data_IF_466051028981
#
_entry.id   IF_466051028981
#
_cell.length_a   1.000
_cell.length_b   1.000
_cell.length_c   1.000
_cell.angle_alpha   90.00
_cell.angle_beta   90.00
_cell.angle_gamma   90.00
#
_symmetry.space_group_name_H-M   'P 1'
#
loop_
_entity.id
_entity.type
_entity.pdbx_description
1 polymer ?
#
# COMPACT_ATOMS: atom_id res chain seq x y z
N UNK A 1 -65.84 -59.92 -9.19
CA UNK A 1 -64.71 -61.14 -9.01
C UNK A 1 -63.47 -60.43 -9.37
N UNK A 2 -62.28 -60.40 -8.42
CA UNK A 2 -60.90 -60.55 -8.26
C UNK A 2 -60.35 -59.04 -9.22
N UNK A 3 -59.70 -58.38 -8.63
CA UNK A 3 -58.74 -58.40 -7.70
C UNK A 3 -57.19 -57.76 -8.64
N UNK A 4 -56.17 -56.81 -7.86
CA UNK A 4 -54.88 -56.63 -7.97
C UNK A 4 -55.08 -55.21 -9.12
N UNK A 5 -53.97 -53.86 -9.16
CA UNK A 5 -52.66 -54.02 -8.39
C UNK A 5 -52.59 -52.49 -8.31
N UNK A 6 -51.25 -52.23 -6.79
CA UNK A 6 -50.60 -50.95 -7.00
C UNK A 6 -49.99 -49.99 -8.03
N UNK A 7 -49.02 -48.91 -7.59
CA UNK A 7 -49.46 -47.68 -8.44
C UNK A 7 -48.39 -46.99 -8.53
N UNK A 8 -47.81 -45.99 -9.64
CA UNK A 8 -46.47 -45.26 -9.38
C UNK A 8 -46.65 -43.26 -10.12
N UNK A 9 -46.12 -42.95 -9.46
CA UNK A 9 -46.10 -41.29 -9.50
C UNK A 9 -45.68 -40.57 -10.25
N UNK A 10 -46.05 -38.83 -10.59
CA UNK A 10 -45.88 -38.32 -11.55
C UNK A 10 -46.12 -36.83 -10.75
N UNK A 11 -44.85 -35.94 -10.30
CA UNK A 11 -44.23 -34.41 -10.74
C UNK A 11 -45.25 -33.63 -9.68
N UNK A 12 -45.19 -32.65 -8.91
CA UNK A 12 -45.28 -31.74 -8.26
C UNK A 12 -44.86 -30.26 -9.15
N UNK A 13 -46.07 -29.37 -10.02
CA UNK A 13 -44.92 -28.18 -10.33
C UNK A 13 -45.69 -27.28 -9.01
N UNK A 14 -44.19 -26.36 -9.16
CA UNK A 14 -43.93 -25.44 -7.91
C UNK A 14 -43.84 -24.19 -8.93
N UNK A 15 -44.55 -23.23 -8.94
CA UNK A 15 -44.60 -22.04 -9.43
C UNK A 15 -43.89 -20.99 -9.12
N UNK A 16 -42.66 -20.33 -9.22
CA UNK A 16 -41.77 -19.41 -8.72
C UNK A 16 -42.30 -17.94 -9.47
N UNK A 17 -42.58 -17.07 -9.02
CA UNK A 17 -42.76 -15.40 -9.15
C UNK A 17 -41.48 -14.75 -9.38
N UNK A 18 -40.90 -14.50 -10.70
CA UNK A 18 -40.28 -13.53 -10.56
C UNK A 18 -40.35 -11.93 -10.15
N UNK A 19 -39.83 -11.81 -9.25
CA UNK A 19 -39.20 -10.43 -9.12
C UNK A 19 -38.18 -9.72 -9.76
N UNK A 20 -38.75 -8.64 -10.79
CA UNK A 20 -37.51 -7.97 -11.29
C UNK A 20 -36.91 -6.62 -10.67
N UNK A 21 -36.06 -7.70 -10.22
CA UNK A 21 -35.57 -5.95 -9.09
C UNK A 21 -34.68 -5.54 -10.43
N UNK A 22 -34.98 -4.20 -10.61
CA UNK A 22 -35.12 -3.13 -11.35
C UNK A 22 -33.26 -2.53 -10.49
N UNK A 23 -32.19 -3.50 -10.96
CA UNK A 23 -30.77 -2.53 -10.33
C UNK A 23 -30.61 -1.29 -10.39
N UNK A 24 -30.84 -0.24 -9.53
CA UNK A 24 -30.32 1.34 -9.51
C UNK A 24 -28.82 1.25 -9.84
N UNK A 25 -28.89 1.86 -11.02
CA UNK A 25 -28.06 2.08 -11.68
C UNK A 25 -27.33 3.47 -10.66
N UNK A 26 -26.22 3.58 -9.39
CA UNK A 26 -25.59 4.10 -8.98
C UNK A 26 -24.92 5.26 -10.21
N UNK A 27 -25.10 6.54 -10.17
CA UNK A 27 -24.78 7.68 -10.30
C UNK A 27 -23.22 7.70 -10.23
N UNK A 28 -22.50 7.45 -11.03
CA UNK A 28 -20.71 7.29 -10.91
C UNK A 28 -20.36 8.86 -11.31
N UNK A 29 -19.89 9.44 -10.33
CA UNK A 29 -19.04 10.72 -10.86
C UNK A 29 -17.29 9.77 -11.43
N UNK A 30 -16.48 10.68 -12.46
CA UNK A 30 -15.50 10.50 -12.84
C UNK A 30 -14.58 9.51 -11.83
N UNK A 31 -14.83 8.50 -11.88
CA UNK A 31 -14.06 7.22 -11.04
C UNK A 31 -12.33 7.75 -11.12
N UNK A 32 -11.40 7.40 -9.95
CA UNK A 32 -10.08 7.94 -9.52
C UNK A 32 -9.40 6.23 -10.73
N UNK A 33 -8.25 7.10 -11.05
CA UNK A 33 -7.41 5.98 -12.45
C UNK A 33 -7.01 5.59 -11.66
N UNK A 34 -6.82 4.31 -11.54
CA UNK A 34 -6.09 2.82 -10.97
C UNK A 34 -4.46 3.28 -11.10
N UNK A 35 -3.66 3.12 -10.31
CA UNK A 35 -2.66 2.67 -10.05
C UNK A 35 -1.96 1.48 -10.84
N UNK A 36 -0.75 1.71 -11.57
CA UNK A 36 -0.30 1.10 -12.90
C UNK A 36 0.72 0.28 -11.51
N UNK A 37 0.42 -1.26 -11.24
CA UNK A 37 1.22 -2.19 -11.17
C UNK A 37 2.84 -2.09 -11.60
N UNK A 38 3.98 -2.79 -11.08
CA UNK A 38 4.78 -3.25 -11.39
C UNK A 38 4.96 -4.36 -12.35
N UNK A 39 5.57 -4.31 -13.71
CA UNK A 39 5.93 -5.78 -14.21
C UNK A 39 7.16 -5.99 -14.17
N UNK A 40 7.09 -6.80 -13.13
CA UNK A 40 8.34 -7.32 -12.69
C UNK A 40 9.07 -8.80 -13.59
N UNK A 41 10.16 -9.05 -13.66
CA UNK A 41 10.69 -10.15 -14.63
C UNK A 41 12.15 -10.40 -14.13
N UNK A 42 12.18 -10.39 -12.91
CA UNK A 42 14.00 -10.97 -12.74
C UNK A 42 14.77 -11.70 -13.45
N UNK A 43 15.83 -11.56 -13.94
CA UNK A 43 17.05 -12.41 -14.22
C UNK A 43 17.12 -13.34 -13.67
N UNK A 44 18.54 -14.25 -14.12
CA UNK A 44 18.55 -15.28 -12.93
C UNK A 44 19.95 -14.14 -12.42
N UNK A 45 19.38 -14.54 -10.68
CA UNK A 45 20.23 -14.26 -9.69
C UNK A 45 21.54 -14.53 -9.57
N UNK A 46 22.63 -13.41 -9.09
CA UNK A 46 23.59 -13.97 -8.58
C UNK A 46 23.73 -14.03 -7.12
N UNK A 47 24.27 -15.16 -6.31
CA UNK A 47 24.14 -14.98 -4.60
C UNK A 47 24.87 -13.62 -4.16
N UNK A 48 24.44 -12.90 -3.29
CA UNK A 48 25.43 -12.05 -2.65
C UNK A 48 26.05 -12.96 -1.91
N UNK A 49 27.63 -12.69 -2.12
CA UNK A 49 28.62 -13.65 -0.98
C UNK A 49 29.24 -12.51 0.55
N UNK A 50 28.59 -11.77 0.64
CA UNK A 50 29.18 -10.67 1.60
C UNK A 50 29.93 -9.65 1.14
N UNK A 51 30.46 -8.97 1.94
CA UNK A 51 31.41 -7.44 1.88
C UNK A 51 30.89 -6.57 2.64
N UNK A 52 29.67 -6.56 2.98
CA UNK A 52 28.81 -4.74 3.21
C UNK A 52 28.47 -4.20 2.71
N UNK A 53 27.58 -3.26 2.50
CA UNK A 53 27.11 -2.07 1.66
C UNK A 53 28.31 -1.28 1.82
N UNK A 54 28.45 -1.02 0.35
CA UNK A 54 29.52 0.71 -0.13
C UNK A 54 28.47 1.73 -0.32
N UNK A 55 29.16 2.44 0.05
CA UNK A 55 28.38 4.11 -0.83
C UNK A 55 28.83 4.07 -2.29
N UNK A 56 27.72 4.19 -3.33
CA UNK A 56 27.32 4.29 -4.70
C UNK A 56 27.84 2.72 -5.11
N UNK A 57 27.71 1.59 -3.93
CA UNK A 57 28.00 0.21 -5.05
C UNK A 57 26.85 -0.14 -5.84
N UNK A 58 27.26 -1.27 -6.69
CA UNK A 58 26.53 -1.56 -7.73
C UNK A 58 26.22 -3.28 -6.83
N UNK A 59 25.18 -2.73 -6.97
CA UNK A 59 24.53 -4.81 -6.44
C UNK A 59 24.05 -5.39 -7.60
N UNK A 60 23.79 -4.91 -9.02
CA UNK A 60 22.63 -5.32 -9.68
C UNK A 60 22.61 -6.62 -9.83
N UNK A 61 21.74 -7.12 -10.10
CA UNK A 61 21.21 -9.11 -10.20
C UNK A 61 21.63 -9.61 -9.03
N UNK A 62 21.78 -9.02 -7.99
CA UNK A 62 22.24 -9.73 -6.80
C UNK A 62 20.54 -10.78 -6.26
N UNK A 63 20.79 -11.36 -5.60
CA UNK A 63 20.22 -12.02 -4.18
C UNK A 63 20.51 -11.97 -2.84
N UNK A 64 20.26 -11.27 -2.20
CA UNK A 64 20.43 -11.03 -0.47
C UNK A 64 19.50 -12.02 0.05
N UNK A 65 19.71 -12.93 0.66
CA UNK A 65 19.13 -14.03 1.60
C UNK A 65 19.62 -13.75 3.03
N UNK A 66 18.97 -13.27 4.18
CA UNK A 66 19.09 -13.24 5.46
C UNK A 66 20.24 -11.92 5.69
N UNK A 67 20.58 -11.58 5.10
CA UNK A 67 21.74 -10.81 4.64
C UNK A 67 21.34 -9.54 6.05
N UNK A 68 22.28 -9.53 6.75
CA UNK A 68 22.37 -8.28 8.08
C UNK A 68 23.28 -6.77 7.63
N UNK A 69 22.21 -6.06 7.25
CA UNK A 69 23.18 -4.27 6.49
C UNK A 69 22.87 -3.13 7.86
N UNK A 70 22.74 -3.92 9.33
CA UNK A 70 22.54 -3.13 10.62
C UNK A 70 23.93 -2.24 10.72
N UNK A 71 23.06 -0.85 10.43
CA UNK A 71 24.48 0.25 10.59
C UNK A 71 25.04 0.53 8.98
N UNK A 72 25.04 -0.20 8.42
CA UNK A 72 25.61 -0.09 7.08
C UNK A 72 25.34 1.29 6.22
N UNK A 73 26.87 1.36 5.36
CA UNK A 73 26.44 2.42 4.81
C UNK A 73 26.50 2.36 3.11
N UNK A 74 25.15 2.13 2.92
CA UNK A 74 25.32 2.51 1.13
C UNK A 74 24.34 3.19 0.88
N UNK A 75 24.73 4.39 0.89
CA UNK A 75 24.52 5.65 0.81
C UNK A 75 24.77 5.59 -0.83
N UNK A 76 23.49 6.01 -1.65
CA UNK A 76 23.76 6.20 -3.60
C UNK A 76 23.78 4.71 -4.45
N UNK A 77 23.87 3.84 -3.85
CA UNK A 77 24.11 2.61 -3.47
C UNK A 77 22.50 2.40 -5.18
N UNK A 78 23.01 0.99 -6.15
CA UNK A 78 22.42 0.73 -6.80
C UNK A 78 22.17 -1.07 -6.99
N UNK A 79 20.30 -1.03 -6.54
CA UNK A 79 20.24 -2.15 -6.72
C UNK A 79 19.24 -2.46 -7.67
N UNK A 80 19.30 -2.84 -8.96
CA UNK A 80 18.57 -3.01 -9.99
C UNK A 80 18.45 -4.39 -10.41
N UNK A 81 17.24 -5.05 -10.47
CA UNK A 81 17.31 -7.10 -10.79
C UNK A 81 17.42 -7.46 -9.58
N UNK A 82 17.32 -6.92 -8.61
CA UNK A 82 17.22 -7.49 -6.86
C UNK A 82 16.29 -8.28 -6.31
N UNK A 83 16.83 -9.40 -5.44
CA UNK A 83 15.96 -10.00 -4.39
C UNK A 83 16.55 -9.21 -3.03
N UNK A 84 15.67 -9.20 -2.42
CA UNK A 84 16.32 -9.16 -0.39
C UNK A 84 15.41 -9.39 0.09
N UNK A 85 15.55 -11.04 0.55
CA UNK A 85 14.72 -11.78 1.20
C UNK A 85 15.04 -11.88 2.48
N UNK A 86 14.21 -11.63 3.70
CA UNK A 86 14.74 -11.53 4.54
C UNK A 86 15.93 -10.80 5.54
N UNK A 87 16.22 -9.63 4.51
CA UNK A 87 17.46 -9.01 5.52
C UNK A 87 16.87 -8.43 6.27
N UNK A 88 17.84 -7.97 7.31
CA UNK A 88 18.07 -6.81 8.40
C UNK A 88 18.18 -5.76 7.59
N UNK A 89 17.67 -4.81 8.27
CA UNK A 89 17.87 -3.10 7.70
C UNK A 89 17.81 -2.44 8.77
N UNK A 90 18.20 -2.84 10.00
CA UNK A 90 18.92 -1.65 11.17
C UNK A 90 19.42 -0.95 11.10
N UNK A 91 18.77 0.44 10.81
CA UNK A 91 19.65 1.82 10.85
C UNK A 91 20.63 1.20 9.74
N UNK A 92 20.29 1.08 8.73
CA UNK A 92 21.03 1.42 7.64
C UNK A 92 20.52 2.52 6.78
N UNK A 93 21.84 3.27 6.20
CA UNK A 93 21.79 4.06 5.34
C UNK A 93 21.59 3.82 3.99
N UNK A 94 20.89 4.44 3.37
CA UNK A 94 20.40 3.86 2.04
C UNK A 94 20.29 5.40 1.35
N UNK A 95 20.33 6.67 1.90
CA UNK A 95 20.00 7.76 1.55
C UNK A 95 20.32 8.29 -0.37
N UNK A 96 19.30 8.42 -0.78
CA UNK A 96 19.77 8.61 -2.16
C UNK A 96 19.94 7.00 -3.25
N UNK A 97 19.92 5.99 -2.86
CA UNK A 97 19.77 4.83 -3.21
C UNK A 97 18.74 4.53 -4.50
N UNK A 98 19.51 3.91 -5.14
CA UNK A 98 18.00 3.56 -6.05
C UNK A 98 17.62 2.22 -6.18
N UNK A 99 16.63 1.68 -5.68
CA UNK A 99 16.30 0.21 -6.24
C UNK A 99 15.08 0.25 -7.61
N UNK A 100 15.38 -0.51 -8.36
CA UNK A 100 15.18 -0.72 -9.93
C UNK A 100 14.53 -2.06 -9.81
N UNK A 101 13.03 -2.46 -10.45
CA UNK A 101 12.91 -3.60 -11.05
C UNK A 101 13.11 -4.84 -9.58
N UNK A 102 13.41 -4.50 -8.32
CA UNK A 102 13.65 -5.09 -7.57
C UNK A 102 12.26 -5.69 -6.64
N UNK A 103 12.83 -7.02 -5.90
CA UNK A 103 11.65 -7.75 -4.96
C UNK A 103 12.44 -7.66 -3.49
N UNK A 104 11.52 -6.88 -2.74
CA UNK A 104 12.06 -7.06 -0.96
C UNK A 104 11.24 -7.83 -0.63
N UNK A 105 11.22 -8.90 -0.10
CA UNK A 105 10.28 -9.95 0.57
C UNK A 105 10.60 -10.12 1.99
N UNK A 106 9.85 -10.08 3.20
CA UNK A 106 10.35 -10.49 4.51
C UNK A 106 11.17 -9.17 5.31
N UNK A 107 11.75 -8.06 4.79
CA UNK A 107 12.73 -7.21 4.77
C UNK A 107 12.19 -6.54 6.24
N UNK A 108 12.96 -6.51 7.53
CA UNK A 108 13.09 -6.02 8.56
C UNK A 108 13.83 -4.96 9.05
N UNK A 109 13.76 -4.30 10.09
CA UNK A 109 14.25 -3.28 10.47
C UNK A 109 14.10 -1.96 11.17
N UNK A 110 14.35 -1.16 11.78
CA UNK A 110 13.83 -0.06 12.57
C UNK A 110 14.79 1.42 12.38
N UNK A 111 14.33 2.49 12.11
CA UNK A 111 14.97 3.45 11.60
C UNK A 111 15.98 3.68 10.24
N UNK A 112 15.61 2.72 9.45
CA UNK A 112 15.80 2.46 7.90
C UNK A 112 16.22 3.53 7.43
N UNK A 113 17.38 4.58 6.66
CA UNK A 113 17.22 5.90 6.14
C UNK A 113 17.07 5.24 4.44
N UNK A 114 16.48 5.90 3.83
CA UNK A 114 16.71 5.42 2.29
C UNK A 114 15.84 7.33 2.05
N UNK A 115 16.13 8.07 2.61
CA UNK A 115 15.71 9.97 2.66
C UNK A 115 16.30 9.36 0.68
N UNK A 116 15.34 10.72 0.64
CA UNK A 116 15.65 10.91 -1.57
C UNK A 116 15.92 9.32 -2.73
N UNK A 117 15.51 8.30 -1.68
CA UNK A 117 15.83 6.97 -2.36
C UNK A 117 14.67 7.29 -4.03
N UNK A 118 15.18 6.66 -4.91
CA UNK A 118 14.23 6.08 -5.78
C UNK A 118 14.09 4.62 -5.63
N UNK A 119 12.77 4.71 -5.95
CA UNK A 119 11.97 3.22 -6.10
C UNK A 119 11.30 2.98 -7.29
N UNK A 120 11.73 2.24 -8.48
CA UNK A 120 10.61 2.01 -9.61
C UNK A 120 10.87 0.87 -9.96
N UNK A 121 9.46 0.35 -9.71
CA UNK A 121 8.88 -0.92 -10.52
C UNK A 121 9.81 -1.57 -9.32
N UNK A 122 9.27 -1.57 -7.66
CA UNK A 122 9.50 -2.49 -7.05
C UNK A 122 8.38 -3.37 -5.89
N UNK A 123 8.42 -4.47 -6.31
CA UNK A 123 7.65 -5.34 -4.97
C UNK A 123 8.28 -5.15 -3.67
N UNK A 124 7.48 -4.75 -2.51
CA UNK A 124 7.82 -5.00 -0.75
C UNK A 124 6.39 -5.53 -0.61
N UNK A 125 7.15 -7.05 0.38
CA UNK A 125 5.98 -7.85 0.92
C UNK A 125 6.38 -8.55 1.77
N UNK A 126 5.39 -8.43 2.94
CA UNK A 126 5.71 -8.99 4.29
C UNK A 126 6.79 -7.79 5.51
N UNK A 127 6.95 -6.78 5.07
CA UNK A 127 7.42 -5.83 5.09
C UNK A 127 7.55 -5.41 7.00
N UNK A 128 8.36 -5.46 7.91
CA UNK A 128 8.08 -5.44 9.16
C UNK A 128 9.27 -4.12 9.84
N UNK A 129 8.94 -2.68 9.73
CA UNK A 129 9.76 -1.50 9.33
C UNK A 129 9.07 -0.60 10.48
N UNK A 130 9.83 -0.10 11.09
CA UNK A 130 9.72 0.82 12.26
C UNK A 130 10.94 2.20 11.95
N UNK A 131 9.89 3.59 11.77
CA UNK A 131 10.96 4.93 11.66
C UNK A 131 11.42 5.17 10.20
N UNK A 132 10.90 4.21 9.82
CA UNK A 132 11.81 4.14 8.24
C UNK A 132 11.77 5.62 7.31
N UNK A 133 12.87 6.23 6.74
CA UNK A 133 12.92 7.67 6.60
C UNK A 133 12.61 7.24 4.67
N UNK A 134 11.69 7.92 3.79
CA UNK A 134 11.88 8.15 2.99
C UNK A 134 11.51 9.53 2.25
N UNK A 135 11.55 10.65 2.84
CA UNK A 135 11.36 12.06 3.32
C UNK A 135 12.20 12.38 1.93
N UNK A 136 11.38 13.01 1.06
CA UNK A 136 12.08 13.34 -0.52
C UNK A 136 11.90 12.46 -1.05
N UNK A 137 11.48 10.75 -0.87
CA UNK A 137 11.58 9.72 -1.83
C UNK A 137 11.05 9.84 -3.27
N UNK A 138 11.25 9.31 -3.90
CA UNK A 138 10.62 9.17 -5.41
C UNK A 138 10.01 7.30 -5.73
N UNK A 139 9.10 7.56 -5.82
CA UNK A 139 8.22 5.89 -5.89
C UNK A 139 7.44 6.15 -7.22
N UNK A 140 8.14 5.32 -8.28
CA UNK A 140 7.05 5.10 -9.25
C UNK A 140 6.40 3.43 -9.38
N UNK A 141 5.33 3.22 -9.33
CA UNK A 141 4.82 1.67 -9.65
C UNK A 141 5.69 1.01 -8.54
N UNK A 142 5.04 1.14 -7.35
CA UNK A 142 5.63 0.40 -6.30
C UNK A 142 3.88 -0.54 -5.58
N UNK A 143 4.46 -1.51 -4.81
CA UNK A 143 3.63 -2.07 -4.44
C UNK A 143 4.17 -2.81 -3.14
N UNK A 144 3.14 -2.83 -1.83
CA UNK A 144 3.60 -2.79 -0.83
C UNK A 144 2.56 -3.98 -0.02
N UNK A 145 3.11 -5.08 0.04
CA UNK A 145 1.89 -5.97 0.32
C UNK A 145 2.31 -6.49 1.77
N UNK A 146 1.19 -6.58 2.57
CA UNK A 146 1.11 -7.08 4.19
C UNK A 146 1.86 -6.16 4.51
N UNK A 147 2.47 -6.65 6.12
CA UNK A 147 3.41 -6.27 6.98
C UNK A 147 2.71 -5.38 7.93
N UNK A 148 3.55 -4.81 8.36
CA UNK A 148 3.79 -3.43 9.37
C UNK A 148 4.70 -2.64 9.34
N UNK A 149 4.37 -1.63 9.00
CA UNK A 149 5.10 -0.29 8.80
C UNK A 149 4.76 0.93 9.88
N UNK A 150 5.47 0.82 11.04
CA UNK A 150 5.53 2.60 11.73
C UNK A 150 5.78 3.39 11.86
N UNK A 151 5.36 4.53 11.82
CA UNK A 151 6.11 5.73 11.89
C UNK A 151 6.88 5.71 10.28
N UNK A 152 6.12 5.77 9.52
CA UNK A 152 6.77 5.70 8.12
C UNK A 152 6.80 7.03 7.71
N UNK A 153 8.00 7.74 7.28
CA UNK A 153 8.11 9.49 6.42
C UNK A 153 8.37 9.33 5.39
N UNK A 154 7.18 9.58 4.75
CA UNK A 154 6.93 10.32 3.73
C UNK A 154 7.43 11.41 3.24
N UNK A 155 7.24 12.32 4.11
CA UNK A 155 7.72 14.04 4.07
C UNK A 155 7.89 14.63 2.75
N UNK A 156 7.05 15.13 2.23
CA UNK A 156 7.99 15.86 0.40
C UNK A 156 8.67 14.83 -0.27
N UNK A 157 8.18 13.55 -0.15
CA UNK A 157 8.01 12.47 -1.13
C UNK A 157 7.10 12.62 -2.42
N UNK A 158 7.37 11.84 -4.00
CA UNK A 158 6.50 11.65 -5.42
C UNK A 158 6.12 10.12 -4.48
N UNK A 159 5.01 10.26 -4.76
CA UNK A 159 4.41 8.88 -5.06
C UNK A 159 3.66 8.48 -6.44
N UNK A 160 3.48 7.73 -7.22
CA UNK A 160 3.03 7.71 -8.42
C UNK A 160 2.78 6.33 -8.80
N UNK A 161 1.70 5.58 -8.88
CA UNK A 161 1.51 4.50 -9.17
C UNK A 161 1.63 3.53 -8.51
N UNK A 162 1.28 3.95 -6.60
CA UNK A 162 1.56 3.01 -5.62
C UNK A 162 0.28 2.39 -5.15
N UNK A 163 0.23 0.97 -4.84
CA UNK A 163 -0.69 0.01 -4.17
C UNK A 163 0.08 -0.28 -2.83
N UNK A 164 -0.67 -0.07 -2.05
CA UNK A 164 -0.49 -0.77 -0.82
C UNK A 164 -1.50 -1.57 -0.28
N UNK A 165 -1.56 -2.83 -0.17
CA UNK A 165 -2.21 -3.49 0.13
C UNK A 165 -2.20 -4.89 1.31
N UNK A 166 -3.43 -5.06 2.59
CA UNK A 166 -2.86 -5.37 3.53
C UNK A 166 -2.26 -5.16 4.14
N UNK A 167 -1.73 -3.75 4.30
CA UNK A 167 -1.00 -3.32 5.15
C UNK A 167 -1.09 -2.59 6.20
N UNK A 168 -0.59 -3.07 7.34
CA UNK A 168 -0.98 -1.81 8.83
C UNK A 168 0.10 -1.02 8.64
N UNK A 169 -0.43 0.44 8.39
CA UNK A 169 0.10 1.90 8.74
C UNK A 169 0.15 2.44 10.13
N UNK A 170 0.64 2.58 10.89
CA UNK A 170 0.47 3.37 12.09
C UNK A 170 1.55 4.47 12.01
N UNK A 171 1.23 5.98 11.92
CA UNK A 171 1.64 6.89 11.95
C UNK A 171 2.30 7.59 10.98
N UNK A 172 1.63 6.64 9.41
CA UNK A 172 2.55 7.36 8.60
C UNK A 172 2.50 8.58 8.05
N UNK A 173 3.48 9.18 8.19
CA UNK A 173 3.74 11.34 7.89
C UNK A 173 4.09 11.38 6.22
N UNK A 174 2.95 11.65 5.48
CA UNK A 174 2.44 12.49 4.66
C UNK A 174 2.93 14.07 4.06
N UNK A 175 3.53 14.82 4.58
CA UNK A 175 3.26 15.90 4.97
C UNK A 175 4.46 16.50 3.73
N UNK A 176 3.52 17.37 3.01
CA UNK A 176 3.89 18.12 1.79
C UNK A 176 4.08 17.15 0.77
N UNK A 177 3.56 15.72 0.92
CA UNK A 177 3.80 14.62 -0.20
C UNK A 177 3.14 14.81 -1.64
N UNK A 178 3.26 14.17 -2.91
CA UNK A 178 2.54 14.26 -3.78
C UNK A 178 2.21 12.94 -3.80
N UNK A 179 0.82 13.01 -4.32
CA UNK A 179 0.11 11.31 -4.74
C UNK A 179 -0.95 11.52 -5.67
N UNK A 180 -0.10 10.67 -6.36
CA UNK A 180 -0.41 10.32 -7.77
C UNK A 180 -1.25 8.97 -7.98
N UNK A 181 -2.32 8.63 -8.55
CA UNK A 181 -3.13 7.33 -8.39
C UNK A 181 -2.06 6.35 -7.24
N UNK A 182 -2.70 6.58 -5.99
CA UNK A 182 -2.26 5.93 -5.00
C UNK A 182 -3.63 4.73 -4.44
N UNK A 183 -3.34 3.56 -4.21
CA UNK A 183 -4.62 3.02 -3.81
C UNK A 183 -4.07 2.16 -2.75
N UNK A 184 -5.17 2.42 -1.50
CA UNK A 184 -5.06 1.49 -0.19
C UNK A 184 -6.34 0.57 -0.37
N UNK A 185 -5.36 -1.26 -0.29
CA UNK A 185 -6.33 -1.68 -0.69
C UNK A 185 -6.31 -2.91 0.44
N UNK A 186 -7.22 -3.23 1.67
CA UNK A 186 -7.56 -3.69 2.86
C UNK A 186 -6.40 -3.44 3.62
N UNK A 187 -6.17 -1.88 3.67
CA UNK A 187 -4.97 -1.80 4.73
C UNK A 187 -5.77 -1.14 5.73
N UNK A 188 -4.85 -0.90 6.70
CA UNK A 188 -4.99 -0.19 8.30
C UNK A 188 -4.39 1.02 8.55
N UNK A 189 -4.89 2.09 8.04
CA UNK A 189 -3.87 3.36 8.27
C UNK A 189 -4.79 4.41 9.54
N UNK A 190 -3.48 4.11 10.83
CA UNK A 190 -3.90 4.81 12.07
C UNK A 190 -3.16 6.14 12.04
N UNK A 191 -3.55 7.01 12.46
CA UNK A 191 -3.02 8.59 12.59
C UNK A 191 -2.22 8.54 11.18
N UNK A 192 -2.56 9.05 9.86
CA UNK A 192 -2.12 9.51 9.29
C UNK A 192 -2.00 10.87 9.52
N UNK A 193 -0.67 11.19 9.01
CA UNK A 193 -0.60 12.94 8.74
C UNK A 193 -0.72 13.17 7.33
N UNK A 194 -1.59 14.23 6.70
CA UNK A 194 -1.92 14.11 5.45
C UNK A 194 -1.30 16.21 5.51
N UNK A 195 -0.51 16.43 6.22
CA UNK A 195 -0.51 18.13 6.43
C UNK A 195 0.15 18.72 4.61
N UNK A 196 -0.72 19.10 4.48
CA UNK A 196 -0.03 19.81 2.91
C UNK A 196 0.25 19.41 2.01
N UNK A 197 -0.64 17.85 2.15
CA UNK A 197 -0.36 16.81 0.71
C UNK A 197 -0.88 17.26 -0.21
N UNK A 198 -0.77 16.78 -1.35
CA UNK A 198 -1.15 17.14 -3.01
C UNK A 198 -1.91 15.68 -3.37
N UNK A 199 -3.04 15.98 -3.71
CA UNK A 199 -3.81 14.55 -4.22
C UNK A 199 -4.26 14.42 -5.32
N UNK A 200 -4.25 13.16 -6.28
CA UNK A 200 -4.49 13.29 -7.67
C UNK A 200 -4.80 11.74 -7.51
N UNK A 201 -5.90 11.48 -7.84
CA UNK A 201 -6.50 10.35 -8.41
C UNK A 201 -6.13 9.64 -7.14
N UNK A 202 -6.18 9.09 -5.50
CA UNK A 202 -6.58 8.68 -4.99
C UNK A 202 -7.35 7.56 -4.32
N UNK A 203 -7.18 6.21 -4.09
CA UNK A 203 -8.59 5.41 -4.02
C UNK A 203 -8.30 4.96 -2.71
N UNK A 204 -8.93 6.10 -1.32
CA UNK A 204 -8.93 4.96 -0.26
C UNK A 204 -10.10 4.04 0.20
N UNK A 205 -11.09 3.83 -0.74
CA UNK A 205 -12.39 3.11 -0.32
C UNK A 205 -12.05 1.39 -0.15
N UNK A 206 -10.78 1.01 -0.33
CA UNK A 206 -10.63 -0.24 0.22
C UNK A 206 -9.84 0.02 1.15
N UNK A 207 -9.19 0.79 1.52
CA UNK A 207 -8.66 0.94 3.10
C UNK A 207 -9.74 0.68 4.35
N UNK A 208 -9.35 -0.52 4.88
CA UNK A 208 -10.17 -1.35 6.38
C UNK A 208 -10.23 -0.65 7.48
N UNK A 209 -9.44 0.76 7.61
CA UNK A 209 -9.43 1.47 8.88
C UNK A 209 -8.79 3.06 8.23
N UNK A 210 -9.52 4.14 8.40
CA UNK A 210 -8.90 5.31 8.11
C UNK A 210 -9.21 6.40 9.11
N UNK A 211 -7.95 6.83 9.99
CA UNK A 211 -8.04 7.59 10.59
C UNK A 211 -6.62 8.08 10.66
N UNK A 212 -7.29 10.03 10.74
CA UNK A 212 -6.56 11.24 10.10
C UNK A 212 -6.07 11.63 11.39
N UNK A 213 -4.92 11.83 11.19
CA UNK A 213 -4.26 12.70 12.63
C UNK A 213 -4.47 13.95 12.21
N UNK A 214 -4.12 14.59 11.44
CA UNK A 214 -4.04 16.21 10.39
C UNK A 214 -3.85 15.77 8.88
N UNK A 215 -4.80 17.08 8.65
CA UNK A 215 -4.56 17.20 7.40
C UNK A 215 -5.76 17.20 6.37
N UNK A 216 -6.86 16.77 7.23
CA UNK A 216 -8.18 16.43 6.33
C UNK A 216 -8.52 17.05 5.59
N UNK A 217 -8.35 18.17 5.37
CA UNK A 217 -8.51 19.44 4.69
C UNK A 217 -7.93 19.18 3.07
N UNK A 218 -7.12 18.46 3.38
CA UNK A 218 -5.91 17.55 1.91
C UNK A 218 -6.77 16.63 0.95
N UNK A 219 -7.67 16.05 1.79
CA UNK A 219 -8.64 15.26 0.84
C UNK A 219 -9.20 15.50 -0.68
N UNK A 220 -9.21 16.56 -0.80
CA UNK A 220 -9.14 17.09 -1.77
C UNK A 220 -8.76 15.81 -3.20
N UNK A 221 -9.57 15.38 -4.05
CA UNK A 221 -8.79 14.37 -5.36
C UNK A 221 -8.49 13.07 -4.55
N UNK A 222 -9.20 12.92 -3.42
CA UNK A 222 -9.00 11.40 -3.23
C UNK A 222 -10.46 11.07 -2.99
N UNK A 223 -10.72 9.41 -3.11
CA UNK A 223 -12.15 9.10 -3.34
C UNK A 223 -12.52 8.06 -1.97
N UNK A 224 -13.84 8.42 -0.63
CA UNK A 224 -13.85 7.77 0.02
C UNK A 224 -14.89 7.21 -0.26
N UNK A 225 -15.68 5.96 0.67
CA UNK A 225 -16.91 4.87 0.45
C UNK A 225 -17.20 6.39 1.74
N UNK A 226 -18.98 6.27 2.08
CA UNK A 226 -20.38 6.16 2.59
C UNK A 226 -19.50 6.15 4.09
N UNK A 227 -19.40 4.68 4.69
CA UNK A 227 -18.63 4.58 5.87
C UNK A 227 -17.31 5.69 6.28
N UNK A 228 -16.32 5.53 5.27
CA UNK A 228 -15.03 6.36 6.02
C UNK A 228 -15.68 7.79 5.77
N UNK A 229 -16.75 8.27 5.07
CA UNK A 229 -17.24 9.58 5.66
C UNK A 229 -17.94 9.98 6.99
N UNK A 230 -18.25 8.55 7.45
CA UNK A 230 -18.85 8.58 8.98
C UNK A 230 -18.17 8.92 9.93
N UNK A 231 -17.30 7.98 9.73
CA UNK A 231 -15.77 7.74 10.40
C UNK A 231 -14.75 9.31 10.60
N UNK A 232 -14.50 9.99 9.63
CA UNK A 232 -13.88 11.19 9.64
C UNK A 232 -14.99 12.38 10.02
N UNK A 233 -16.14 11.78 10.07
CA UNK A 233 -17.05 13.37 10.34
C UNK A 233 -16.73 14.11 11.88
N UNK A 234 -16.15 13.57 12.87
CA UNK A 234 -15.53 14.00 14.13
C UNK A 234 -14.52 15.16 13.71
N UNK A 235 -13.66 14.31 12.79
CA UNK A 235 -11.93 15.20 12.04
C UNK A 235 -12.45 16.48 11.46
N UNK A 236 -13.86 16.25 10.49
CA UNK A 236 -13.73 17.38 9.59
C UNK A 236 -14.58 18.42 10.30
N UNK A 237 -15.48 18.24 11.25
CA UNK A 237 -16.09 18.78 12.27
C UNK A 237 -15.66 19.96 12.81
N UNK A 238 -14.06 19.43 13.43
CA UNK A 238 -12.89 19.95 14.09
C UNK A 238 -12.19 20.76 13.49
N UNK A 239 -12.29 20.22 11.97
CA UNK A 239 -10.96 20.82 11.37
C UNK A 239 -12.00 22.31 10.52
N UNK A 240 -13.55 21.92 10.39
CA UNK A 240 -14.32 23.35 10.63
C UNK A 240 -14.68 24.22 11.52
N UNK A 241 -13.97 24.11 12.84
CA UNK A 241 -14.38 24.78 14.03
C UNK A 241 -15.76 24.17 14.18
N UNK A 242 -16.50 23.35 14.26
CA UNK A 242 -17.89 22.99 14.00
C UNK A 242 -17.41 21.77 15.82
N UNK A 243 -17.98 22.26 16.76
CA UNK A 243 -18.24 21.35 18.39
C UNK A 243 -19.90 20.79 17.68
N UNK A 244 -19.13 19.19 18.02
CA UNK A 244 -20.12 17.84 17.82
C UNK A 244 -20.31 17.95 19.29
N UNK A 245 -21.54 17.82 20.00
CA UNK A 245 -21.90 17.76 21.50
C UNK A 245 -22.85 16.02 21.15
N UNK A 246 -22.85 14.94 21.77
CA UNK A 246 -23.38 13.95 22.21
C UNK A 246 -24.40 13.82 23.09
#
# INVERSE_FOLDING_TARGET
>A
MTCAEFPQAGAVVSGGVQHGSMARRAVGGPGVKAARRPELRLPALERYEGGGLEPDGDYDGLEFLEADFAGQDGAGARFMDCALTGCALDEVRLTRARLLDSVLAGVRGVGADLAEATLRDVEVTDARLGGTQLHGAALERVVIRGGKIDFLNLRSARLKDVVFEGCVLVEPDFGGARLERVEFVDCALKGADLTGVTIVDVDLRGAASLEIARGVDRLSGAVISPSQLLDLAPVLAGELGIRVEG
#
